data_IF_983349171239
#
_entry.id   IF_983349171239
#
_cell.length_a   1.000
_cell.length_b   1.000
_cell.length_c   1.000
_cell.angle_alpha   90.00
_cell.angle_beta   90.00
_cell.angle_gamma   90.00
#
_symmetry.space_group_name_H-M   'P 1'
#
loop_
_entity.id
_entity.type
_entity.pdbx_description
1 polymer ?
#
# COMPACT_ATOMS: atom_id res chain seq x y z
N UNK A 1 -7.84 -11.39 -16.53
CA UNK A 1 -8.43 -12.60 -17.39
C UNK A 1 -10.04 -11.33 -17.85
N UNK A 2 -9.78 -11.14 -18.80
CA UNK A 2 -11.76 -10.72 -19.20
C UNK A 2 -12.59 -11.85 -19.33
N UNK A 3 -13.50 -11.80 -18.78
CA UNK A 3 -15.16 -12.67 -18.81
C UNK A 3 -15.49 -12.57 -20.77
N UNK A 4 -15.95 -13.87 -21.22
CA UNK A 4 -16.59 -13.50 -22.36
C UNK A 4 -18.23 -12.70 -22.22
N UNK A 5 -18.22 -11.74 -22.06
CA UNK A 5 -19.60 -11.25 -21.74
C UNK A 5 -20.04 -9.97 -22.02
N UNK A 6 -21.09 -9.66 -22.36
CA UNK A 6 -21.85 -8.47 -23.38
C UNK A 6 -20.99 -6.99 -23.03
N UNK A 7 -21.12 -7.07 -21.52
CA UNK A 7 -20.49 -5.67 -20.76
C UNK A 7 -19.23 -5.58 -21.50
N UNK A 8 -17.93 -6.48 -21.49
CA UNK A 8 -16.98 -6.81 -22.01
C UNK A 8 -16.27 -6.32 -23.43
N UNK A 9 -17.95 -6.12 -24.03
CA UNK A 9 -17.77 -5.95 -25.43
C UNK A 9 -17.37 -4.57 -25.67
N UNK A 10 -15.98 -4.16 -26.48
CA UNK A 10 -16.46 -2.76 -26.92
C UNK A 10 -17.77 -2.11 -27.54
N UNK A 11 -18.31 -3.13 -28.53
CA UNK A 11 -19.62 -2.69 -29.19
C UNK A 11 -20.83 -2.84 -28.44
N UNK A 12 -20.70 -2.59 -27.29
CA UNK A 12 -21.91 -2.63 -26.37
C UNK A 12 -22.07 -1.68 -26.16
N UNK A 13 -23.18 -1.06 -26.46
CA UNK A 13 -23.85 0.24 -25.54
C UNK A 13 -24.69 0.13 -24.81
N UNK A 14 -24.47 -0.34 -23.80
CA UNK A 14 -25.78 -0.89 -22.58
C UNK A 14 -25.20 -0.09 -21.49
N UNK A 15 -26.53 1.23 -21.04
CA UNK A 15 -26.23 1.88 -19.85
C UNK A 15 -25.35 1.71 -18.80
N UNK A 16 -24.32 2.09 -17.92
CA UNK A 16 -24.05 1.21 -16.93
C UNK A 16 -23.35 -0.01 -16.66
N UNK A 17 -22.80 -0.56 -17.93
CA UNK A 17 -22.52 -1.94 -18.35
C UNK A 17 -20.97 -1.98 -17.29
N UNK A 18 -20.34 -1.47 -16.71
CA UNK A 18 -19.88 -1.70 -15.11
C UNK A 18 -20.21 -1.14 -13.94
N UNK A 19 -21.51 -1.32 -13.74
CA UNK A 19 -21.35 -1.52 -12.44
C UNK A 19 -22.43 -2.96 -11.58
N UNK A 20 -22.04 -2.67 -10.69
CA UNK A 20 -22.73 -3.86 -9.94
C UNK A 20 -23.98 -4.54 -9.74
N UNK A 21 -24.76 -3.69 -10.39
CA UNK A 21 -26.28 -4.26 -10.48
C UNK A 21 -26.28 -4.60 -12.54
N UNK A 22 -25.49 -4.99 -13.04
CA UNK A 22 -25.04 -5.22 -13.88
C UNK A 22 -24.25 -6.31 -14.56
N UNK A 23 -24.27 -7.36 -13.43
CA UNK A 23 -23.23 -8.27 -13.37
C UNK A 23 -23.86 -9.21 -14.68
N UNK A 24 -22.96 -9.68 -15.11
CA UNK A 24 -23.12 -11.08 -16.39
C UNK A 24 -23.50 -12.25 -15.90
N UNK A 25 -24.67 -12.50 -16.47
CA UNK A 25 -25.77 -13.49 -16.30
C UNK A 25 -24.93 -14.88 -16.84
N UNK A 26 -24.00 -14.72 -17.88
CA UNK A 26 -23.28 -15.62 -18.51
C UNK A 26 -21.99 -16.17 -18.00
N UNK A 27 -21.54 -15.48 -16.72
CA UNK A 27 -20.47 -15.74 -16.24
C UNK A 27 -20.77 -15.51 -14.73
N UNK A 28 -21.36 -16.18 -13.56
CA UNK A 28 -22.25 -15.62 -12.44
C UNK A 28 -20.52 -15.53 -11.24
N UNK A 29 -19.24 -16.23 -11.95
CA UNK A 29 -18.17 -16.16 -10.92
C UNK A 29 -17.19 -14.75 -11.27
N UNK A 30 -17.68 -14.05 -12.38
CA UNK A 30 -16.30 -13.09 -12.82
C UNK A 30 -16.68 -12.01 -11.84
N UNK A 31 -16.25 -11.28 -11.63
CA UNK A 31 -16.04 -9.51 -10.83
C UNK A 31 -16.04 -8.40 -11.78
N UNK A 32 -16.33 -7.36 -10.93
CA UNK A 32 -15.73 -5.98 -11.09
C UNK A 32 -14.41 -5.43 -11.28
N UNK A 33 -13.49 -5.84 -12.39
CA UNK A 33 -12.29 -5.42 -11.44
C UNK A 33 -11.61 -4.11 -12.81
N UNK A 34 -10.79 -3.38 -12.40
CA UNK A 34 -10.62 -2.83 -12.37
C UNK A 34 -8.86 -2.09 -12.88
N UNK A 35 -8.67 -1.94 -14.48
CA UNK A 35 -6.90 -1.42 -14.59
C UNK A 35 -6.58 -0.37 -14.68
N UNK A 36 -5.55 0.38 -13.84
CA UNK A 36 -5.07 1.78 -13.84
C UNK A 36 -3.79 1.90 -14.44
N UNK A 37 -4.05 2.22 -15.65
CA UNK A 37 -2.53 2.53 -16.28
C UNK A 37 -2.46 4.12 -15.89
N UNK A 38 -0.83 4.38 -15.68
CA UNK A 38 -0.47 5.56 -15.73
C UNK A 38 0.36 5.87 -16.92
N UNK A 39 0.51 7.12 -17.47
CA UNK A 39 1.23 7.32 -18.57
C UNK A 39 2.69 8.12 -18.19
N UNK A 40 3.55 8.62 -18.59
CA UNK A 40 4.87 9.55 -18.68
C UNK A 40 4.09 10.99 -18.02
N UNK A 41 2.76 11.01 -18.24
CA UNK A 41 2.31 12.71 -17.96
C UNK A 41 1.53 12.54 -16.13
N UNK A 42 1.84 11.50 -15.60
CA UNK A 42 1.12 10.94 -14.41
C UNK A 42 -0.54 10.72 -14.88
N UNK A 43 -1.30 10.89 -16.18
CA UNK A 43 -2.53 10.86 -16.14
C UNK A 43 -3.33 9.30 -15.89
N UNK A 44 -3.77 9.24 -14.74
CA UNK A 44 -4.34 8.06 -14.37
C UNK A 44 -5.71 7.82 -15.30
N UNK A 45 -5.55 6.49 -16.39
CA UNK A 45 -6.24 5.97 -16.83
C UNK A 45 -7.30 5.00 -16.18
N UNK A 46 -8.79 4.73 -16.39
CA UNK A 46 -9.00 3.36 -15.33
C UNK A 46 -9.61 2.75 -16.41
N UNK A 47 -9.44 1.36 -16.33
CA UNK A 47 -10.71 0.49 -17.60
C UNK A 47 -11.33 -0.74 -16.68
N UNK A 48 -12.58 -0.61 -16.74
CA UNK A 48 -13.30 -1.27 -15.96
C UNK A 48 -13.26 -2.63 -16.93
N UNK A 49 -13.16 -3.63 -16.29
CA UNK A 49 -13.69 -5.71 -16.57
C UNK A 49 -14.56 -6.34 -15.63
N UNK A 50 -15.37 -7.22 -16.27
CA UNK A 50 -15.31 -7.94 -15.60
C UNK A 50 -15.15 -9.39 -15.91
N UNK A 51 -14.33 -9.68 -15.12
CA UNK A 51 -13.35 -11.10 -15.26
C UNK A 51 -12.66 -11.36 -13.84
N UNK A 52 -11.41 -11.61 -14.00
CA UNK A 52 -10.28 -12.22 -12.99
C UNK A 52 -9.08 -11.82 -13.28
N UNK A 53 -8.47 -12.23 -11.52
CA UNK A 53 -7.12 -11.89 -12.11
C UNK A 53 -6.03 -12.83 -11.88
N UNK A 54 -5.25 -13.40 -12.75
CA UNK A 54 -3.94 -14.21 -12.37
C UNK A 54 -2.81 -13.76 -11.56
N UNK A 55 -3.09 -14.62 -10.61
CA UNK A 55 -1.65 -14.25 -9.48
C UNK A 55 -0.88 -15.37 -9.92
N UNK A 56 0.20 -14.80 -10.07
CA UNK A 56 1.84 -15.48 -10.41
C UNK A 56 2.71 -15.43 -9.04
N UNK A 57 3.49 -16.82 -8.76
CA UNK A 57 4.75 -16.83 -8.18
C UNK A 57 5.67 -17.43 -9.22
N UNK A 58 6.80 -16.25 -9.52
CA UNK A 58 7.59 -16.69 -10.32
C UNK A 58 9.08 -16.51 -9.66
N UNK A 59 10.14 -17.37 -10.03
CA UNK A 59 11.18 -17.60 -10.17
C UNK A 59 11.84 -16.24 -10.23
N UNK A 60 13.09 -15.60 -9.90
CA UNK A 60 13.12 -14.66 -10.40
C UNK A 60 14.78 -14.70 -11.60
N UNK A 61 15.34 -16.31 -11.16
CA UNK A 61 16.36 -16.59 -11.42
C UNK A 61 16.21 -17.19 -12.78
N UNK A 62 15.57 -18.65 -13.03
CA UNK A 62 14.81 -19.02 -14.07
C UNK A 62 13.77 -18.41 -14.92
N UNK A 63 12.96 -17.63 -14.01
CA UNK A 63 11.56 -16.77 -14.82
C UNK A 63 10.70 -17.99 -15.11
N UNK A 64 11.02 -19.25 -14.40
CA UNK A 64 9.67 -19.99 -14.34
C UNK A 64 8.49 -19.82 -13.22
N UNK A 65 7.24 -20.26 -13.35
CA UNK A 65 6.10 -19.85 -12.87
C UNK A 65 6.35 -21.05 -11.69
N UNK A 66 6.24 -20.56 -10.50
CA UNK A 66 5.84 -21.75 -8.88
C UNK A 66 4.98 -21.77 -9.01
N UNK A 67 3.92 -20.93 -9.01
CA UNK A 67 2.75 -21.49 -8.66
C UNK A 67 1.50 -20.15 -8.95
N UNK A 68 0.06 -20.90 -9.79
CA UNK A 68 -1.18 -19.69 -10.00
C UNK A 68 -1.70 -19.87 -8.87
N UNK A 69 -2.26 -18.86 -8.57
CA UNK A 69 -4.04 -18.86 -8.37
C UNK A 69 -4.95 -17.86 -9.26
N UNK A 70 -5.91 -17.93 -9.86
CA UNK A 70 -7.11 -17.47 -10.43
C UNK A 70 -8.40 -17.22 -9.41
N UNK A 71 -8.28 -16.01 -9.51
CA UNK A 71 -9.21 -15.14 -8.18
C UNK A 71 -10.03 -14.67 -8.85
N UNK A 72 -11.73 -13.87 -8.67
CA UNK A 72 -12.13 -12.70 -8.48
C UNK A 72 -11.94 -11.36 -9.38
N UNK A 73 -12.06 -10.72 -10.14
CA UNK A 73 -11.04 -9.11 -10.84
C UNK A 73 -11.16 -8.30 -9.67
N UNK A 74 -12.22 -8.53 -8.95
CA UNK A 74 -12.27 -7.53 -7.80
C UNK A 74 -11.12 -7.47 -5.97
N UNK A 75 -10.45 -8.76 -6.10
CA UNK A 75 -9.60 -9.62 -5.20
C UNK A 75 -8.48 -8.32 -5.09
N UNK A 76 -8.00 -8.08 -4.54
CA UNK A 76 -6.93 -7.22 -3.94
C UNK A 76 -5.64 -8.17 -3.76
N UNK A 77 -4.61 -7.83 -4.77
CA UNK A 77 -3.60 -8.99 -5.06
C UNK A 77 -2.90 -9.00 -3.37
N UNK A 78 -2.46 -8.16 -2.54
CA UNK A 78 -1.73 -8.67 -1.32
C UNK A 78 -2.29 -9.66 -0.36
N UNK A 79 -3.90 -9.53 -0.34
CA UNK A 79 -4.86 -10.28 0.23
C UNK A 79 -4.95 -12.09 -0.37
N UNK A 80 -4.72 -12.15 -1.47
CA UNK A 80 -3.54 -13.80 -1.70
C UNK A 80 -2.32 -14.49 -1.70
N UNK A 81 -1.14 -13.14 -1.22
CA UNK A 81 -0.10 -13.72 -1.26
C UNK A 81 0.51 -14.55 -0.14
N UNK A 82 -0.28 -14.26 0.92
CA UNK A 82 0.10 -15.86 2.14
C UNK A 82 -0.12 -17.07 1.51
N UNK A 83 -1.61 -17.13 0.90
CA UNK A 83 -1.95 -18.63 0.01
C UNK A 83 -1.13 -18.87 -1.10
N UNK A 84 -0.74 -17.87 -1.93
CA UNK A 84 0.11 -18.70 -2.78
C UNK A 84 1.45 -18.59 -2.44
N UNK A 85 2.20 -18.32 -1.60
CA UNK A 85 3.37 -18.73 -0.75
C UNK A 85 3.32 -19.93 -0.16
N UNK A 86 2.03 -19.98 0.85
CA UNK A 86 1.91 -21.63 1.16
C UNK A 86 1.67 -22.63 0.54
N UNK A 87 0.98 -22.50 -0.83
CA UNK A 87 0.74 -23.15 -2.04
C UNK A 87 1.92 -23.48 -2.52
N UNK A 88 2.87 -22.64 -3.15
CA UNK A 88 3.91 -22.79 -3.48
C UNK A 88 5.35 -23.68 -2.83
N UNK A 89 5.23 -23.70 -1.93
CA UNK A 89 6.15 -24.14 -0.36
C UNK A 89 5.75 -25.52 -0.06
N UNK A 90 4.78 -26.39 -0.49
CA UNK A 90 4.49 -27.87 -0.78
C UNK A 90 5.39 -28.36 -1.72
N UNK A 91 5.55 -27.42 -2.71
CA UNK A 91 6.31 -28.28 -3.77
C UNK A 91 7.94 -27.50 -3.98
N UNK A 92 7.87 -26.17 -3.34
CA UNK A 92 9.28 -25.88 -3.69
C UNK A 92 9.84 -25.35 -2.38
N UNK A 93 10.74 -25.68 -1.47
CA UNK A 93 11.06 -25.05 -0.08
C UNK A 93 10.93 -23.37 -0.16
N UNK A 94 10.42 -22.10 0.39
CA UNK A 94 10.83 -21.07 0.39
C UNK A 94 11.37 -20.41 1.68
N UNK A 95 12.17 -21.60 2.06
CA UNK A 95 13.04 -20.68 3.23
C UNK A 95 13.62 -20.35 2.99
N UNK A 96 14.18 -19.12 3.23
CA UNK A 96 15.44 -18.31 3.67
C UNK A 96 15.34 -17.39 2.05
N UNK A 97 13.94 -17.63 1.64
CA UNK A 97 14.31 -16.73 0.28
C UNK A 97 14.13 -15.25 0.31
N UNK A 98 14.84 -14.99 -0.87
CA UNK A 98 13.88 -13.42 -1.61
C UNK A 98 12.90 -12.99 -1.70
N UNK A 99 11.94 -12.37 -0.71
CA UNK A 99 10.24 -12.22 -1.94
C UNK A 99 10.65 -10.78 -2.31
N UNK A 100 10.38 -10.64 -3.82
CA UNK A 100 10.35 -9.72 -4.57
C UNK A 100 8.92 -9.34 -4.82
N UNK A 101 8.65 -8.13 -4.62
CA UNK A 101 7.00 -7.55 -5.10
C UNK A 101 6.94 -6.19 -4.92
N UNK A 102 5.81 -6.07 -5.71
CA UNK A 102 5.24 -4.50 -5.55
C UNK A 102 5.15 -3.71 -5.02
N UNK A 103 5.52 -2.16 -4.92
CA UNK A 103 4.76 -1.30 -3.84
C UNK A 103 3.31 -1.85 -3.66
N UNK A 104 2.37 -2.15 -4.67
CA UNK A 104 0.82 -3.02 -3.97
C UNK A 104 0.95 -3.59 -2.61
N UNK A 105 2.19 -4.49 -2.70
CA UNK A 105 2.38 -5.87 -1.64
C UNK A 105 2.76 -4.91 -0.36
N UNK A 106 3.02 -3.47 -0.57
CA UNK A 106 3.63 -2.63 0.70
C UNK A 106 2.59 -3.00 2.00
N UNK A 107 2.68 -4.11 3.10
CA UNK A 107 1.67 -4.67 3.46
C UNK A 107 2.31 -5.55 5.22
N UNK A 108 1.95 -5.13 6.14
CA UNK A 108 2.55 -5.65 7.28
C UNK A 108 2.51 -7.21 7.31
N UNK A 109 1.42 -7.42 7.61
CA UNK A 109 1.24 -8.97 6.99
C UNK A 109 2.26 -9.68 6.01
N UNK A 110 2.55 -9.10 4.87
CA UNK A 110 3.14 -9.82 4.46
C UNK A 110 4.91 -9.95 4.44
N UNK A 111 5.24 -9.10 4.91
CA UNK A 111 6.35 -9.36 5.92
C UNK A 111 6.92 -9.65 7.18
N UNK A 112 5.91 -9.90 8.10
CA UNK A 112 5.17 -10.63 8.81
C UNK A 112 5.68 -12.28 8.75
N UNK A 113 4.67 -12.87 7.12
CA UNK A 113 4.84 -14.05 7.04
C UNK A 113 5.97 -14.23 6.68
N UNK A 114 6.32 -13.40 5.46
CA UNK A 114 8.11 -13.95 4.52
C UNK A 114 9.14 -13.77 6.06
N UNK A 115 8.74 -13.33 7.07
CA UNK A 115 10.09 -13.57 8.40
C UNK A 115 9.62 -14.71 8.66
N UNK A 116 8.00 -14.52 9.37
CA UNK A 116 8.30 -15.28 10.54
C UNK A 116 7.59 -16.92 9.79
N UNK A 117 7.53 -17.11 9.00
CA UNK A 117 7.20 -18.28 8.28
C UNK A 117 8.42 -19.00 7.60
N UNK A 118 9.19 -18.27 6.56
CA UNK A 118 9.85 -19.09 5.87
C UNK A 118 11.25 -18.17 6.06
N UNK A 119 11.42 -17.40 7.87
CA UNK A 119 12.65 -16.88 7.44
C UNK A 119 13.38 -16.05 6.92
N UNK A 120 12.79 -15.70 5.23
CA UNK A 120 12.93 -14.77 4.14
C UNK A 120 13.15 -13.12 4.29
N UNK A 121 13.53 -12.22 3.47
CA UNK A 121 13.39 -11.30 3.53
C UNK A 121 12.59 -10.50 2.37
N UNK A 122 12.03 -9.97 2.82
CA UNK A 122 10.41 -8.80 1.92
C UNK A 122 11.62 -7.58 1.20
N UNK A 123 11.69 -7.83 -0.60
CA UNK A 123 11.93 -6.47 -0.75
C UNK A 123 10.86 -5.92 -1.74
N UNK A 124 10.19 -4.97 -1.08
CA UNK A 124 9.03 -4.06 -1.65
C UNK A 124 8.71 -2.31 -1.66
N UNK A 125 8.98 -2.11 -2.44
CA UNK A 125 8.92 -0.45 -2.32
C UNK A 125 8.12 -0.25 -1.37
N UNK A 126 8.53 0.74 -0.57
CA UNK A 126 7.24 1.63 0.42
C UNK A 126 6.18 2.31 -0.31
N UNK A 127 4.70 2.20 0.12
CA UNK A 127 3.88 2.97 -0.69
C UNK A 127 3.94 4.49 0.17
N UNK A 128 3.88 5.54 -1.37
CA UNK A 128 4.09 6.49 -0.44
C UNK A 128 2.19 7.37 0.33
N UNK A 129 2.87 6.87 1.57
CA UNK A 129 1.83 7.11 2.67
C UNK A 129 1.64 8.72 2.52
N UNK A 130 0.65 9.13 2.49
CA UNK A 130 0.72 10.99 2.88
C UNK A 130 1.23 11.03 4.10
N UNK A 131 1.94 10.77 3.78
CA UNK A 131 2.85 11.82 5.38
C UNK A 131 3.35 12.91 4.78
N UNK A 132 2.48 13.94 5.20
CA UNK A 132 3.39 15.27 5.06
C UNK A 132 4.52 15.29 5.58
N UNK A 133 5.43 14.75 6.84
CA UNK A 133 6.37 14.75 7.06
C UNK A 133 7.18 14.99 5.81
N UNK A 134 8.37 15.37 5.66
CA UNK A 134 9.27 15.57 5.31
C UNK A 134 10.76 15.25 6.15
N UNK A 135 11.78 14.04 6.14
CA UNK A 135 12.58 13.38 6.67
C UNK A 135 14.08 14.05 6.16
N UNK A 136 14.76 14.38 7.04
CA UNK A 136 16.18 14.67 6.56
C UNK A 136 16.86 13.31 6.01
N UNK A 137 17.88 13.43 5.16
CA UNK A 137 18.48 12.10 4.23
C UNK A 137 19.18 10.96 5.67
N UNK A 138 19.31 11.26 7.06
CA UNK A 138 19.48 10.44 8.04
C UNK A 138 18.08 10.04 8.86
N UNK A 139 17.16 10.31 8.09
CA UNK A 139 15.51 9.56 8.65
C UNK A 139 14.93 10.65 10.06
N UNK A 140 16.04 11.68 10.00
CA UNK A 140 15.04 12.38 11.12
C UNK A 140 13.87 13.53 10.35
N UNK A 141 12.34 13.60 11.11
CA UNK A 141 11.95 14.42 10.80
C UNK A 141 12.13 15.87 10.27
N UNK A 142 11.34 16.05 9.69
CA UNK A 142 11.59 18.08 9.81
C UNK A 142 10.20 18.28 9.97
N UNK A 143 10.23 19.98 10.34
CA UNK A 143 8.74 20.62 10.63
C UNK A 143 8.77 21.37 8.60
N UNK A 144 8.04 22.16 9.03
CA UNK A 144 7.67 22.52 7.43
C UNK A 144 8.50 23.87 7.66
N UNK A 145 9.40 24.65 8.15
CA UNK A 145 10.51 25.49 8.44
C UNK A 145 11.71 24.87 8.56
N UNK A 146 12.07 23.51 8.24
CA UNK A 146 13.18 22.65 7.70
C UNK A 146 13.97 22.37 9.08
N UNK A 147 13.59 22.60 10.52
CA UNK A 147 14.36 22.21 11.58
C UNK A 147 13.85 20.80 11.83
N UNK A 148 14.84 20.01 11.99
CA UNK A 148 14.97 18.68 13.01
C UNK A 148 14.14 18.57 14.02
N UNK A 149 13.23 18.20 14.27
CA UNK A 149 12.04 17.92 15.49
C UNK A 149 12.53 16.71 16.26
N UNK A 150 11.95 16.58 17.37
CA UNK A 150 13.17 15.64 18.45
C UNK A 150 12.10 14.95 19.02
N UNK A 151 12.37 13.00 19.42
CA UNK A 151 11.56 12.30 20.03
C UNK A 151 10.85 12.58 21.18
N UNK A 152 9.96 12.53 21.69
CA UNK A 152 9.04 13.50 22.94
C UNK A 152 8.44 12.39 23.67
N UNK A 153 8.90 10.85 23.98
CA UNK A 153 8.24 10.28 24.66
C UNK A 153 7.65 9.11 23.51
N UNK A 154 6.62 8.30 24.11
CA UNK A 154 5.81 7.15 22.95
C UNK A 154 4.48 7.31 23.94
N UNK A 155 3.77 6.72 23.15
CA UNK A 155 2.21 6.91 23.71
C UNK A 155 1.89 5.12 23.05
N UNK A 156 0.89 4.65 23.86
CA UNK A 156 0.56 3.60 23.51
C UNK A 156 -1.00 3.40 23.49
N UNK A 157 -1.50 3.60 22.87
CA UNK A 157 -3.24 3.59 22.50
C UNK A 157 -3.72 2.30 21.70
N UNK A 158 -4.64 1.45 22.11
CA UNK A 158 -5.55 0.67 21.24
C UNK A 158 -4.13 -0.40 20.71
N UNK A 159 -3.15 -0.91 21.61
CA UNK A 159 -2.29 -1.46 21.29
C UNK A 159 -1.40 -0.90 19.96
N UNK A 160 -1.51 -0.03 20.05
CA UNK A 160 -0.59 0.79 19.20
C UNK A 160 0.85 1.43 19.41
N UNK A 161 1.90 1.20 19.79
CA UNK A 161 2.93 2.33 20.17
C UNK A 161 3.29 3.35 19.20
N UNK A 162 2.97 4.70 19.48
CA UNK A 162 3.26 6.18 18.96
C UNK A 162 4.20 6.54 19.37
N UNK A 163 5.51 6.99 18.51
CA UNK A 163 6.24 7.55 19.05
C UNK A 163 6.11 9.22 18.57
N UNK A 164 6.21 10.24 19.78
CA UNK A 164 6.08 11.71 19.94
C UNK A 164 7.01 11.86 19.28
N UNK A 165 6.73 13.33 18.71
CA UNK A 165 8.11 14.11 18.55
C UNK A 165 7.16 15.55 18.84
N UNK A 166 8.66 16.74 18.75
CA UNK A 166 8.00 17.88 19.40
C UNK A 166 9.37 18.23 18.56
N UNK A 167 8.75 20.18 18.37
CA UNK A 167 9.12 21.17 17.58
C UNK A 167 10.68 21.62 18.82
N UNK A 168 11.92 22.03 18.17
CA UNK A 168 12.51 22.35 19.12
C UNK A 168 12.19 23.20 19.75
N UNK A 169 11.33 24.28 19.12
CA UNK A 169 10.81 25.86 19.43
C UNK A 169 9.79 25.49 21.23
N UNK A 170 9.55 24.20 21.43
CA UNK A 170 8.41 23.79 22.22
C UNK A 170 9.19 23.79 23.62
N UNK A 171 10.57 23.93 23.69
CA UNK A 171 11.61 23.87 24.74
C UNK A 171 11.75 25.39 25.67
N UNK A 172 12.20 26.17 23.99
CA UNK A 172 12.48 27.47 24.50
C UNK A 172 10.88 28.38 24.68
N UNK A 173 11.27 29.30 25.73
CA UNK A 173 10.18 29.94 26.27
C UNK A 173 10.02 31.27 25.56
N UNK A 174 11.33 31.76 24.91
CA UNK A 174 11.68 32.93 24.14
C UNK A 174 11.03 33.10 23.00
N UNK A 175 11.45 31.88 21.88
CA UNK A 175 11.57 32.18 20.63
C UNK A 175 10.27 31.81 20.02
N UNK A 176 9.49 32.38 18.76
CA UNK A 176 9.21 32.99 17.96
C UNK A 176 8.93 31.74 16.74
N UNK A 177 8.41 30.46 17.05
CA UNK A 177 8.27 29.21 15.84
C UNK A 177 8.51 30.42 14.41
N UNK A 178 9.37 29.99 13.37
CA UNK A 178 9.03 30.56 11.94
C UNK A 178 8.29 29.76 11.34
N UNK A 179 7.34 28.61 11.78
CA UNK A 179 6.73 27.59 11.00
C UNK A 179 5.14 28.52 11.41
N UNK A 180 4.79 29.40 10.95
CA UNK A 180 3.16 30.25 11.16
C UNK A 180 1.96 29.12 11.30
N UNK A 181 2.39 28.24 11.79
CA UNK A 181 1.13 27.09 12.31
C UNK A 181 0.29 27.59 13.34
N UNK A 182 -0.73 27.29 12.79
CA UNK A 182 -2.42 27.88 13.56
C UNK A 182 -2.09 27.55 14.34
N UNK A 183 -1.96 26.33 15.26
CA UNK A 183 -1.65 25.79 16.32
C UNK A 183 -0.79 26.42 17.43
N UNK A 184 0.16 27.09 16.72
CA UNK A 184 1.38 27.73 17.32
C UNK A 184 0.72 29.30 18.00
N UNK A 185 0.08 29.59 17.28
CA UNK A 185 -0.35 31.32 17.27
C UNK A 185 -1.76 31.45 18.14
N UNK A 186 -2.34 30.09 18.65
CA UNK A 186 -3.55 29.95 19.67
C UNK A 186 -3.43 30.13 20.94
N UNK A 187 -2.59 31.11 21.56
CA UNK A 187 -2.31 31.57 22.68
C UNK A 187 -2.81 30.70 23.89
N UNK A 188 -2.66 29.33 23.70
CA UNK A 188 -2.47 28.23 24.60
C UNK A 188 -1.07 27.86 25.06
N UNK A 189 -0.48 28.75 25.81
CA UNK A 189 0.85 28.32 26.08
C UNK A 189 1.14 26.64 26.17
N UNK A 190 2.36 26.49 26.02
CA UNK A 190 2.95 25.17 25.83
C UNK A 190 2.51 24.07 24.81
N UNK A 191 1.59 23.97 23.68
CA UNK A 191 1.76 23.17 22.76
C UNK A 191 2.30 23.57 21.62
N UNK A 192 3.62 23.50 21.64
CA UNK A 192 4.72 23.16 20.47
C UNK A 192 3.54 22.05 19.35
N UNK A 193 4.52 22.50 17.90
CA UNK A 193 4.00 21.20 16.77
C UNK A 193 4.23 19.90 17.40
N UNK A 194 3.22 18.70 17.56
CA UNK A 194 3.30 17.03 17.70
C UNK A 194 3.03 16.90 16.54
N UNK A 195 4.18 15.79 15.84
CA UNK A 195 3.48 14.90 15.28
C UNK A 195 3.98 13.86 15.76
#
# INVERSE_FOLDING_TARGET
>A
VMANTKQNNPKSFAKNKFSKENHPKSDPDCALGVHSASNQHNERRYEFYWGYKSHVLVDCISGLPLYELTTPGNVADPSVAAEILAAADQTISLKECAFLADKGYDVKSIYNTVKSVYDGEAFIPLKKRNSKSKALPAGNLICDAGLAIHKDGKTTDNNRTRQKFCCPFRQSKTDVCPCNHKNWNNGKKNRGCTK
#
